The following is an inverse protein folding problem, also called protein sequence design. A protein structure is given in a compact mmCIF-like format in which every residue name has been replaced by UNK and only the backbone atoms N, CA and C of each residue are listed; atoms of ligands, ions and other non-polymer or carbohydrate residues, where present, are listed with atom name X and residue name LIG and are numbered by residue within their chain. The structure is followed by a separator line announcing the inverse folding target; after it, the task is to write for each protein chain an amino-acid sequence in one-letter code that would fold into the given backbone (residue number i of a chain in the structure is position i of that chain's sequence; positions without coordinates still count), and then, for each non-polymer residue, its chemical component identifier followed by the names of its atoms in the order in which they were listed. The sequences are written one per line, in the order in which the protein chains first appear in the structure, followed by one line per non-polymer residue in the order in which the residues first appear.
data_IF_573957578123
#
_entry.id   IF_573957578123
#
_cell.length_a   1.000
_cell.length_b   1.000
_cell.length_c   1.000
_cell.angle_alpha   90.00
_cell.angle_beta   90.00
_cell.angle_gamma   90.00
#
_symmetry.space_group_name_H-M   'P 1'
#
loop_
_entity.id
_entity.type
_entity.pdbx_description
1 polymer ?
#
# COMPACT_ATOMS: atom_id res chain seq x y z
N UNK A 1 -8.36 21.49 -14.44
CA UNK A 1 -8.59 22.78 -14.10
C UNK A 1 -7.48 22.80 -12.85
N UNK A 2 -6.76 24.23 -12.54
CA UNK A 2 -5.81 24.53 -11.76
C UNK A 2 -6.10 25.34 -10.61
N UNK A 3 -7.55 26.16 -10.98
CA UNK A 3 -8.10 26.27 -9.81
C UNK A 3 -9.33 25.98 -9.18
N UNK A 4 -10.11 26.74 -8.07
CA UNK A 4 -11.31 26.25 -7.74
C UNK A 4 -12.13 26.94 -8.35
N UNK A 5 -13.49 26.88 -8.27
CA UNK A 5 -14.81 27.05 -8.54
C UNK A 5 -14.98 28.32 -8.04
N UNK A 6 -15.14 28.33 -6.56
CA UNK A 6 -14.87 29.58 -5.87
C UNK A 6 -13.92 30.75 -6.24
N UNK A 7 -12.91 30.12 -6.73
CA UNK A 7 -11.57 30.98 -7.05
C UNK A 7 -12.16 31.85 -8.88
N UNK A 8 -12.44 30.70 -9.28
CA UNK A 8 -13.23 31.28 -10.32
C UNK A 8 -14.49 32.51 -10.48
N UNK A 9 -14.89 32.33 -9.61
CA UNK A 9 -16.45 33.20 -9.25
C UNK A 9 -16.03 34.71 -9.12
N UNK A 10 -14.85 34.33 -8.07
CA UNK A 10 -14.24 35.64 -7.66
C UNK A 10 -13.17 36.15 -8.79
N UNK A 11 -13.04 35.72 -9.59
CA UNK A 11 -11.70 36.12 -10.36
C UNK A 11 -12.99 36.54 -11.68
N UNK A 12 -14.32 35.84 -12.18
CA UNK A 12 -15.02 36.31 -13.20
C UNK A 12 -16.54 37.35 -12.63
N UNK A 13 -16.76 37.01 -11.78
CA UNK A 13 -17.98 37.38 -11.21
C UNK A 13 -19.23 36.64 -12.03
N UNK A 14 -19.09 35.31 -12.63
CA UNK A 14 -19.98 34.24 -12.90
C UNK A 14 -20.10 33.38 -11.97
N UNK A 15 -21.90 32.99 -12.26
CA UNK A 15 -22.49 32.45 -10.73
C UNK A 15 -22.09 31.11 -10.75
N UNK A 16 -21.53 30.64 -9.30
CA UNK A 16 -21.31 29.27 -8.89
C UNK A 16 -22.12 28.18 -10.01
N UNK A 17 -22.87 28.41 -10.37
CA UNK A 17 -24.31 27.44 -10.70
C UNK A 17 -23.82 27.19 -12.06
N UNK A 18 -23.09 28.45 -12.45
CA UNK A 18 -22.75 28.69 -14.08
C UNK A 18 -21.77 28.13 -14.19
N UNK A 19 -20.46 28.04 -13.71
CA UNK A 19 -19.17 27.74 -13.77
C UNK A 19 -19.21 26.07 -13.78
N UNK A 20 -20.43 25.79 -12.76
CA UNK A 20 -20.62 24.42 -12.76
C UNK A 20 -21.18 23.53 -13.89
N UNK A 21 -22.12 24.38 -14.73
CA UNK A 21 -22.28 23.39 -15.64
C UNK A 21 -21.65 23.61 -16.43
N UNK A 22 -20.96 24.67 -17.31
CA UNK A 22 -20.08 24.55 -18.25
C UNK A 22 -18.89 23.66 -17.47
N UNK A 23 -18.27 23.92 -16.30
CA UNK A 23 -17.45 22.39 -15.96
C UNK A 23 -17.91 21.54 -16.29
N UNK A 24 -19.54 20.81 -16.50
CA UNK A 24 -20.09 19.25 -16.43
C UNK A 24 -20.00 19.47 -18.20
N UNK A 25 -20.29 20.26 -18.94
CA UNK A 25 -20.44 20.00 -20.11
C UNK A 25 -19.47 19.82 -21.10
N UNK A 26 -17.72 20.24 -20.37
CA UNK A 26 -16.74 20.13 -20.72
C UNK A 26 -16.23 18.83 -20.85
N UNK A 27 -16.24 17.77 -19.14
CA UNK A 27 -16.62 17.09 -18.70
C UNK A 27 -16.92 15.79 -19.66
N UNK A 28 -18.34 16.05 -19.72
CA UNK A 28 -19.36 15.09 -20.49
C UNK A 28 -18.73 15.16 -22.25
N UNK A 29 -18.36 16.14 -22.70
CA UNK A 29 -17.46 16.00 -24.03
C UNK A 29 -16.01 15.06 -23.94
N UNK A 30 -15.16 15.28 -23.07
CA UNK A 30 -14.43 14.69 -22.77
C UNK A 30 -14.42 13.07 -22.30
N UNK A 31 -15.47 12.93 -21.74
CA UNK A 31 -16.22 11.49 -21.71
C UNK A 31 -16.17 10.88 -22.57
N UNK A 32 -17.30 12.02 -23.66
CA UNK A 32 -17.78 10.98 -24.93
C UNK A 32 -16.30 10.84 -25.70
N UNK A 33 -15.34 11.53 -25.96
CA UNK A 33 -14.76 11.85 -26.53
C UNK A 33 -13.60 10.29 -26.30
N UNK A 34 -13.59 9.85 -24.95
CA UNK A 34 -12.79 9.10 -24.39
C UNK A 34 -13.66 7.80 -24.64
N UNK A 35 -14.89 7.78 -24.72
CA UNK A 35 -15.63 6.57 -24.99
C UNK A 35 -15.37 6.24 -27.01
N UNK A 36 -15.58 6.84 -27.73
CA UNK A 36 -15.38 6.98 -28.95
C UNK A 36 -13.85 6.77 -29.19
N UNK A 37 -12.91 7.15 -28.61
CA UNK A 37 -11.02 6.62 -28.92
C UNK A 37 -11.26 4.56 -28.32
N UNK A 38 -11.95 4.58 -27.25
CA UNK A 38 -12.20 3.38 -26.80
C UNK A 38 -12.93 2.14 -27.67
N UNK A 39 -13.50 2.74 -28.42
CA UNK A 39 -14.02 2.25 -29.43
C UNK A 39 -13.51 2.24 -30.71
N UNK A 40 -12.59 3.12 -31.00
CA UNK A 40 -11.97 3.25 -32.12
C UNK A 40 -10.51 1.90 -32.29
N UNK A 41 -10.86 0.71 -33.79
CA UNK A 41 -9.83 -0.11 -33.64
C UNK A 41 -8.87 -0.13 -33.41
N UNK A 42 -8.45 0.98 -33.57
CA UNK A 42 -6.26 1.67 -33.51
C UNK A 42 -6.27 1.77 -32.12
N UNK A 43 -6.84 1.64 -31.12
CA UNK A 43 -6.34 1.48 -29.80
C UNK A 43 -6.61 0.59 -29.20
N UNK A 44 -5.62 -0.03 -28.62
CA UNK A 44 -5.00 -0.99 -27.88
C UNK A 44 -4.18 -0.92 -26.33
N UNK A 45 -4.85 -0.62 -25.82
CA UNK A 45 -3.91 -0.50 -23.92
C UNK A 45 -3.20 -1.54 -24.70
N UNK A 46 -1.91 -1.71 -24.02
CA UNK A 46 -1.05 -2.98 -23.44
C UNK A 46 -0.96 -3.17 -22.00
N UNK A 47 -0.81 -2.22 -21.43
CA UNK A 47 -0.59 -1.87 -19.74
C UNK A 47 -1.33 -1.40 -19.00
N UNK A 48 -2.41 -2.02 -18.16
CA UNK A 48 -3.51 -1.15 -17.52
C UNK A 48 -2.95 -1.29 -16.09
N UNK A 49 -3.62 -0.21 -15.54
CA UNK A 49 -3.68 -0.40 -13.76
C UNK A 49 -5.32 -0.18 -13.18
N UNK A 50 -5.18 -1.13 -12.06
CA UNK A 50 -6.51 -1.34 -11.59
C UNK A 50 -6.19 -1.21 -10.02
N UNK A 51 -6.88 -0.05 -9.40
CA UNK A 51 -6.58 0.61 -8.32
C UNK A 51 -8.17 1.16 -7.67
N UNK A 52 -8.25 1.37 -6.56
CA UNK A 52 -10.20 1.52 -5.76
C UNK A 52 -9.46 2.54 -4.54
N UNK A 53 -10.42 4.19 -4.80
CA UNK A 53 -9.82 4.74 -3.54
C UNK A 53 -11.32 5.02 -3.22
N UNK A 54 -11.14 5.59 -1.67
CA UNK A 54 -12.27 5.97 -1.47
C UNK A 54 -13.65 7.51 -1.53
N UNK A 55 -14.60 7.43 -1.90
CA UNK A 55 -15.11 8.36 -2.92
C UNK A 55 -15.51 9.37 -1.23
N UNK A 56 -16.14 9.10 -0.52
CA UNK A 56 -16.54 9.65 0.31
C UNK A 56 -16.01 9.22 2.25
N UNK A 57 -15.83 9.80 3.07
CA UNK A 57 -15.02 9.09 4.94
C UNK A 57 -16.49 8.17 5.12
N UNK A 58 -16.66 6.98 5.21
CA UNK A 58 -17.13 5.50 5.04
C UNK A 58 -17.31 5.25 4.03
N UNK A 59 -17.41 3.77 3.64
CA UNK A 59 -17.67 2.73 3.20
C UNK A 59 -18.14 3.00 1.16
N UNK A 60 -17.79 4.40 0.65
CA UNK A 60 -18.29 4.58 -0.57
C UNK A 60 -16.99 5.05 -1.26
N UNK A 61 -16.63 3.51 -2.19
CA UNK A 61 -15.67 3.63 -3.28
C UNK A 61 -15.76 3.69 -4.56
N UNK A 62 -14.48 3.53 -5.05
CA UNK A 62 -15.09 3.51 -6.45
C UNK A 62 -13.33 2.83 -7.13
N UNK A 63 -13.70 2.17 -7.91
CA UNK A 63 -12.93 1.22 -8.74
C UNK A 63 -12.01 2.34 -10.12
N UNK A 64 -10.87 2.41 -10.56
CA UNK A 64 -10.53 2.87 -11.74
C UNK A 64 -9.50 2.21 -12.39
N UNK A 65 -9.55 1.74 -13.69
CA UNK A 65 -9.34 1.42 -15.09
C UNK A 65 -8.26 2.23 -15.41
N UNK A 66 -6.78 2.48 -15.83
CA UNK A 66 -5.69 3.39 -16.42
C UNK A 66 -5.46 2.46 -16.96
N UNK A 67 -4.46 3.22 -18.47
CA UNK A 67 -3.81 2.56 -19.56
C UNK A 67 -2.60 3.66 -18.88
N UNK A 68 -1.14 2.65 -18.54
CA UNK A 68 -0.65 3.05 -18.03
C UNK A 68 0.78 3.90 -18.87
N UNK A 69 0.42 3.57 -20.09
CA UNK A 69 1.53 3.83 -21.46
C UNK A 69 1.26 5.38 -21.67
N UNK A 70 -0.21 5.75 -21.59
CA UNK A 70 -0.71 6.82 -22.07
C UNK A 70 -0.74 7.82 -20.59
N UNK A 71 -1.08 7.12 -19.67
CA UNK A 71 -1.31 7.88 -18.44
C UNK A 71 -3.08 8.23 -18.18
N UNK A 72 -3.62 7.66 -19.13
CA UNK A 72 -5.78 7.85 -19.32
C UNK A 72 -6.18 6.95 -18.63
N UNK A 73 -7.20 7.89 -18.04
CA UNK A 73 -8.25 7.13 -17.29
C UNK A 73 -9.15 6.37 -18.60
N UNK A 74 -9.36 5.19 -18.43
CA UNK A 74 -9.93 4.29 -19.67
C UNK A 74 -11.55 3.89 -18.95
N UNK A 75 -11.62 3.48 -17.47
CA UNK A 75 -13.12 3.66 -16.73
C UNK A 75 -12.76 3.52 -15.51
N UNK A 76 -14.23 4.18 -14.56
CA UNK A 76 -14.21 4.40 -13.63
C UNK A 76 -15.78 3.95 -13.12
N UNK A 77 -15.69 3.24 -11.72
CA UNK A 77 -17.27 2.44 -11.64
C UNK A 77 -17.39 3.05 -9.98
N UNK A 78 -18.76 2.99 -9.76
CA UNK A 78 -18.70 3.29 -8.08
C UNK A 78 -18.70 1.46 -7.46
N UNK A 79 -18.34 1.51 -6.41
CA UNK A 79 -17.79 0.27 -5.75
C UNK A 79 -16.76 -0.51 -5.79
N UNK A 80 -16.07 -1.36 -5.02
CA UNK A 80 -14.98 -2.63 -4.68
C UNK A 80 -15.14 -3.88 -4.76
N UNK A 81 -16.39 -4.34 -5.39
CA UNK A 81 -16.90 -5.56 -5.48
C UNK A 81 -16.65 -6.23 -6.30
N UNK A 82 -16.85 -7.39 -7.09
CA UNK A 82 -16.47 -7.88 -7.94
C UNK A 82 -17.23 -7.98 -9.01
N UNK A 83 -18.55 -7.85 -8.67
CA UNK A 83 -19.43 -7.51 -9.53
C UNK A 83 -19.97 -5.88 -10.26
N UNK A 84 -19.04 -5.11 -8.96
CA UNK A 84 -18.68 -3.40 -9.54
C UNK A 84 -17.35 -3.29 -10.89
N UNK A 85 -16.43 -4.49 -10.45
CA UNK A 85 -15.10 -4.36 -11.38
C UNK A 85 -15.49 -5.07 -12.73
N UNK A 86 -16.18 -6.11 -12.65
CA UNK A 86 -16.95 -6.90 -13.71
C UNK A 86 -17.07 -5.93 -14.75
N UNK A 87 -18.37 -4.75 -14.73
CA UNK A 87 -18.95 -3.92 -15.61
C UNK A 87 -17.71 -3.09 -16.40
N UNK A 88 -16.49 -3.11 -15.92
CA UNK A 88 -15.25 -3.08 -16.52
C UNK A 88 -15.04 -3.75 -18.14
N UNK A 89 -15.46 -5.08 -17.94
CA UNK A 89 -15.38 -5.56 -18.92
C UNK A 89 -16.47 -5.99 -20.08
N UNK A 90 -17.55 -5.21 -19.21
CA UNK A 90 -19.20 -5.35 -19.96
C UNK A 90 -19.09 -3.75 -21.05
N UNK A 91 -18.56 -2.50 -20.08
CA UNK A 91 -18.48 -1.51 -20.85
C UNK A 91 -17.50 -1.31 -21.59
N UNK A 92 -16.14 -2.13 -21.55
CA UNK A 92 -15.34 -1.63 -22.52
C UNK A 92 -15.11 -2.63 -23.68
N UNK A 93 -15.12 -2.70 -24.89
CA UNK A 93 -15.30 -4.03 -26.07
C UNK A 93 -13.76 -4.62 -26.07
N UNK A 94 -14.03 -5.97 -25.82
CA UNK A 94 -13.32 -7.11 -25.86
C UNK A 94 -11.92 -7.09 -26.48
N UNK A 95 -12.17 -6.51 -27.93
CA UNK A 95 -11.55 -6.43 -28.98
C UNK A 95 -9.92 -5.41 -28.67
N UNK A 96 -10.85 -3.77 -28.20
CA UNK A 96 -9.76 -2.81 -27.60
C UNK A 96 -8.75 -3.74 -26.47
N UNK A 97 -9.24 -4.59 -25.39
CA UNK A 97 -8.56 -5.01 -24.54
C UNK A 97 -7.51 -6.47 -25.24
N UNK A 98 -7.70 -6.80 -26.29
CA UNK A 98 -6.68 -7.93 -26.82
C UNK A 98 -5.70 -7.69 -27.12
N UNK A 99 -5.04 -6.65 -26.89
CA UNK A 99 -3.24 -6.12 -26.87
C UNK A 99 -2.59 -6.47 -25.34
N UNK A 100 -4.01 -6.36 -24.68
CA UNK A 100 -3.40 -6.09 -22.95
C UNK A 100 -2.16 -7.35 -22.42
N UNK A 101 -1.19 -6.85 -21.84
CA UNK A 101 -0.09 -8.10 -21.79
C UNK A 101 -0.23 -7.83 -20.28
N UNK A 102 -0.34 -6.70 -19.64
CA UNK A 102 0.07 -7.34 -18.35
C UNK A 102 -1.14 -6.10 -17.37
N UNK A 103 -1.54 -5.81 -16.24
CA UNK A 103 -2.05 -5.88 -15.36
C UNK A 103 -1.45 -4.97 -13.84
N UNK A 104 -1.17 -4.03 -13.59
CA UNK A 104 -0.93 -3.87 -12.48
C UNK A 104 -2.22 -3.51 -11.46
N UNK A 105 -1.99 -3.67 -10.35
CA UNK A 105 -3.35 -3.90 -9.16
C UNK A 105 -2.89 -4.80 -7.94
N UNK A 106 -3.55 -4.16 -6.85
CA UNK A 106 -3.32 -4.78 -5.42
C UNK A 106 -3.95 -6.46 -5.13
N UNK A 107 -3.68 -6.77 -4.34
CA UNK A 107 -3.73 -8.31 -4.07
C UNK A 107 -5.45 -8.93 -3.81
N UNK A 108 -6.55 -8.04 -4.58
CA UNK A 108 -7.71 -8.43 -4.51
C UNK A 108 -7.76 -9.83 -5.03
N UNK A 109 -8.10 -10.53 -4.41
CA UNK A 109 -8.56 -12.01 -5.06
C UNK A 109 -9.98 -12.45 -5.94
N UNK A 110 -10.63 -11.12 -5.85
CA UNK A 110 -11.72 -11.45 -6.90
C UNK A 110 -11.62 -9.99 -8.09
N UNK A 111 -10.67 -9.40 -8.12
CA UNK A 111 -10.31 -8.85 -9.57
C UNK A 111 -9.31 -9.47 -10.11
N UNK A 112 -7.97 -10.30 -9.36
CA UNK A 112 -7.97 -11.61 -10.15
C UNK A 112 -8.52 -12.57 -10.69
N UNK A 113 -9.72 -13.13 -10.43
CA UNK A 113 -10.58 -14.11 -11.33
C UNK A 113 -11.18 -13.14 -12.32
N UNK A 114 -10.97 -12.24 -12.01
CA UNK A 114 -11.72 -11.51 -13.47
C UNK A 114 -10.85 -11.24 -14.65
N UNK A 115 -9.49 -10.85 -13.94
CA UNK A 115 -8.54 -10.40 -14.85
C UNK A 115 -8.55 -11.37 -15.80
N UNK A 116 -8.01 -12.76 -15.03
CA UNK A 116 -7.41 -14.19 -15.48
C UNK A 116 -8.42 -14.98 -16.39
N UNK A 117 -9.90 -14.17 -16.42
CA UNK A 117 -11.13 -14.52 -16.82
C UNK A 117 -10.80 -14.16 -18.44
N UNK A 118 -10.50 -12.55 -18.50
CA UNK A 118 -10.66 -11.82 -19.44
C UNK A 118 -10.02 -11.40 -20.26
N UNK A 119 -8.93 -12.06 -19.64
CA UNK A 119 -7.69 -10.94 -19.79
C UNK A 119 -6.20 -12.65 -19.60
N UNK A 120 -6.63 -13.91 -20.34
CA UNK A 120 -5.71 -14.77 -20.11
C UNK A 120 -4.30 -14.79 -20.10
N UNK A 121 -4.06 -14.03 -20.86
CA UNK A 121 -2.82 -13.65 -21.78
C UNK A 121 -1.82 -12.34 -21.08
N UNK A 122 -2.37 -11.98 -20.23
CA UNK A 122 -2.29 -10.31 -19.62
C UNK A 122 -1.42 -11.36 -18.17
N UNK A 123 -0.44 -10.94 -17.91
CA UNK A 123 0.32 -10.75 -16.49
C UNK A 123 -0.22 -9.97 -15.30
N UNK A 124 -0.26 -10.63 -14.50
CA UNK A 124 -1.00 -10.01 -13.09
C UNK A 124 0.51 -9.77 -12.72
N UNK A 125 1.03 -7.81 -12.48
CA UNK A 125 1.53 -7.57 -11.54
C UNK A 125 1.45 -6.68 -10.49
N UNK A 126 1.90 -7.64 -9.14
CA UNK A 126 1.53 -6.95 -8.12
C UNK A 126 2.19 -6.12 -7.34
N UNK A 127 1.19 -4.27 -7.38
CA UNK A 127 2.01 -3.39 -6.93
C UNK A 127 2.86 -3.50 -5.67
N UNK A 128 4.34 -2.95 -5.88
CA UNK A 128 5.49 -2.58 -4.50
C UNK A 128 4.46 -1.92 -3.39
N UNK A 129 3.94 -0.68 -3.67
CA UNK A 129 3.61 0.00 -2.60
C UNK A 129 2.52 -0.18 -1.45
N UNK A 130 1.70 -1.72 -2.37
CA UNK A 130 0.87 -2.12 -1.69
C UNK A 130 0.87 -3.37 -0.75
N UNK A 131 2.10 -4.02 -1.68
CA UNK A 131 2.46 -4.88 -0.54
C UNK A 131 3.36 -4.64 0.36
N UNK A 132 4.35 -3.67 0.27
CA UNK A 132 4.89 -2.74 1.58
C UNK A 132 3.81 -2.53 2.60
N UNK A 133 2.96 -1.78 1.86
CA UNK A 133 1.87 -0.55 3.08
C UNK A 133 1.52 -2.29 4.09
N UNK A 134 1.22 -3.59 3.32
CA UNK A 134 0.35 -4.66 4.53
C UNK A 134 1.42 -5.17 4.75
N UNK A 135 2.63 -4.92 4.63
CA UNK A 135 3.60 -5.75 5.31
C UNK A 135 4.04 -4.87 6.90
N UNK A 136 4.14 -3.53 6.15
CA UNK A 136 4.59 -2.28 7.49
C UNK A 136 3.47 -1.92 8.44
N UNK A 137 2.16 -2.54 7.87
CA UNK A 137 1.08 -2.70 8.98
C UNK A 137 1.05 -4.21 9.76
N UNK A 138 0.91 -4.98 8.80
CA UNK A 138 0.78 -6.70 9.65
C UNK A 138 1.86 -7.29 9.86
N UNK A 139 2.96 -6.88 9.54
CA UNK A 139 4.37 -6.81 10.50
C UNK A 139 4.93 -6.55 11.11
N UNK A 140 5.49 -5.48 10.56
CA UNK A 140 6.71 -4.75 11.50
C UNK A 140 5.71 -3.71 12.45
N UNK A 141 4.36 -3.41 12.25
CA UNK A 141 3.44 -2.57 13.09
C UNK A 141 2.87 -3.22 14.21
N UNK A 142 2.73 -4.63 13.86
CA UNK A 142 2.46 -5.68 15.12
C UNK A 142 3.49 -6.31 15.74
N UNK A 143 4.75 -6.68 15.53
CA UNK A 143 5.71 -6.89 16.29
C UNK A 143 5.80 -5.71 17.37
N UNK A 144 6.11 -4.34 16.61
CA UNK A 144 6.86 -3.49 17.02
C UNK A 144 5.76 -3.05 18.24
N UNK A 145 4.50 -3.09 18.23
CA UNK A 145 3.37 -2.94 18.68
C UNK A 145 2.86 -4.11 20.05
N UNK A 146 3.90 -4.93 19.97
CA UNK A 146 3.73 -6.47 20.73
C UNK A 146 4.85 -6.25 21.61
N UNK A 147 5.75 -6.08 21.30
CA UNK A 147 7.05 -5.54 22.02
C UNK A 147 6.55 -4.44 23.06
N UNK A 148 6.37 -3.30 22.38
CA UNK A 148 5.78 -2.20 23.20
C UNK A 148 4.59 -2.46 24.31
N UNK A 149 3.84 -3.40 23.97
CA UNK A 149 3.02 -3.83 25.38
C UNK A 149 3.75 -4.46 26.40
N UNK A 150 4.15 -5.69 25.94
CA UNK A 150 5.12 -6.36 27.00
C UNK A 150 6.28 -5.24 27.94
N UNK A 151 6.48 -4.68 27.19
CA UNK A 151 7.17 -3.77 28.12
C UNK A 151 6.09 -2.29 28.99
N UNK A 152 5.33 -2.33 28.87
CA UNK A 152 4.44 -1.30 29.22
C UNK A 152 3.08 -2.49 30.26
N UNK A 153 3.42 -4.23 30.24
CA UNK A 153 3.30 -4.66 31.56
C UNK A 153 3.87 -5.33 32.25
N UNK A 154 4.97 -5.12 32.01
CA UNK A 154 6.57 -5.22 32.99
C UNK A 154 6.46 -3.77 33.87
N UNK A 155 6.33 -2.65 33.52
CA UNK A 155 6.16 -1.32 33.72
C UNK A 155 5.25 -1.27 34.95
N UNK A 156 4.30 -1.60 34.78
CA UNK A 156 2.95 -2.22 35.77
C UNK A 156 3.14 -3.29 36.57
N UNK A 157 3.73 -4.39 36.49
CA UNK A 157 3.75 -5.25 37.61
C UNK A 157 4.72 -4.65 38.44
N UNK A 158 6.34 -4.16 37.53
CA UNK A 158 6.91 -3.69 38.80
C UNK A 158 6.28 -2.68 39.64
N UNK A 159 5.87 -1.74 39.30
CA UNK A 159 4.98 -0.83 39.98
C UNK A 159 4.12 -1.49 40.93
N UNK A 160 3.13 -2.80 40.77
CA UNK A 160 2.30 -3.51 41.47
C UNK A 160 3.06 -3.83 42.72
N UNK A 161 4.44 -4.44 42.57
CA UNK A 161 5.29 -4.90 43.55
C UNK A 161 5.76 -3.50 44.75
N UNK A 162 5.64 -2.44 44.66
CA UNK A 162 5.56 -1.42 45.30
C UNK A 162 4.40 -1.17 46.35
N UNK A 163 4.80 -1.80 47.60
CA UNK A 163 4.08 -1.49 48.81
C UNK A 163 3.92 -0.27 50.07
N UNK A 164 3.62 0.06 51.30
CA UNK A 164 3.53 0.18 52.18
C UNK A 164 4.90 0.07 52.66
N UNK A 165 5.11 -1.50 52.85
CA UNK A 165 5.84 -1.78 53.48
C UNK A 165 7.62 -2.16 53.06
N UNK A 166 7.51 -1.76 51.44
CA UNK A 166 8.42 -1.54 51.09
C UNK A 166 9.90 -0.77 51.29
N UNK A 167 11.21 -0.96 51.90
CA UNK A 167 11.69 -0.37 52.21
C UNK A 167 12.65 0.95 50.97
N UNK A 168 13.07 1.90 51.47
CA UNK A 168 13.42 3.05 50.85
C UNK A 168 14.51 2.78 49.45
N UNK A 169 15.38 2.01 49.36
CA UNK A 169 16.45 1.38 48.51
C UNK A 169 15.79 0.08 47.82
N UNK A 170 15.26 -0.38 47.91
CA UNK A 170 14.10 -1.21 47.02
C UNK A 170 13.10 -0.66 46.13
N UNK A 171 12.27 0.37 47.20
CA UNK A 171 11.52 1.16 45.96
C UNK A 171 11.91 2.12 45.08
N UNK A 172 13.67 2.39 45.44
CA UNK A 172 14.17 3.35 44.46
C UNK A 172 14.78 2.59 43.40
N UNK A 173 14.99 1.52 43.43
CA UNK A 173 15.33 0.09 42.92
C UNK A 173 14.09 0.27 41.40
N UNK A 174 13.13 -0.22 42.19
CA UNK A 174 11.89 -0.33 41.37
C UNK A 174 11.38 0.51 40.50
N UNK A 175 11.30 1.43 40.92
CA UNK A 175 11.19 2.83 40.47
C UNK A 175 11.73 3.30 39.09
N UNK A 176 13.37 3.02 39.26
CA UNK A 176 13.91 2.92 38.10
C UNK A 176 14.58 2.13 37.14
N UNK A 177 13.85 0.87 37.74
CA UNK A 177 13.59 0.10 36.50
C UNK A 177 12.18 0.16 35.70
N UNK A 178 10.96 0.38 36.68
CA UNK A 178 9.80 0.90 35.78
C UNK A 178 9.74 2.10 34.95
N UNK A 179 10.76 3.01 35.14
CA UNK A 179 10.90 4.38 34.30
C UNK A 179 12.12 3.41 33.12
N UNK A 180 12.67 2.55 33.20
CA UNK A 180 13.67 2.10 32.05
C UNK A 180 12.55 1.71 31.19
N UNK A 181 11.36 0.88 31.91
CA UNK A 181 10.86 -0.08 30.91
C UNK A 181 9.62 1.04 30.06
N UNK A 182 8.86 1.96 30.70
CA UNK A 182 8.55 3.24 30.51
C UNK A 182 9.10 3.86 29.25
N UNK A 183 10.71 4.11 29.39
CA UNK A 183 11.26 4.74 28.48
C UNK A 183 11.49 3.96 27.03
N UNK A 184 11.59 2.24 26.96
CA UNK A 184 11.75 1.11 25.91
C UNK A 184 10.12 1.39 25.38
N UNK A 185 9.19 1.25 25.72
CA UNK A 185 7.60 1.59 25.26
C UNK A 185 7.73 2.77 24.64
N UNK A 186 8.35 3.45 25.40
CA UNK A 186 8.50 5.05 24.37
C UNK A 186 8.91 5.62 23.21
N UNK A 187 10.21 4.55 23.17
CA UNK A 187 10.62 4.42 21.97
C UNK A 187 10.08 3.79 21.16
N UNK A 188 9.74 2.77 21.46
CA UNK A 188 9.19 1.36 20.00
C UNK A 188 7.93 2.26 19.75
N UNK A 189 6.99 3.11 20.35
CA UNK A 189 6.18 3.64 20.12
C UNK A 189 6.75 5.52 18.85
N UNK A 190 7.41 5.65 18.89
CA UNK A 190 8.23 6.60 18.47
C UNK A 190 9.04 5.93 16.63
N UNK A 191 9.46 4.75 16.81
CA UNK A 191 9.79 4.28 15.68
C UNK A 191 9.32 4.12 14.60
N UNK A 192 8.21 3.85 14.80
CA UNK A 192 6.95 3.76 13.24
C UNK A 192 7.63 4.10 12.29
N UNK A 193 8.14 5.32 11.99
CA UNK A 193 8.15 5.97 10.78
C UNK A 193 9.82 5.78 10.01
N UNK A 194 10.59 5.04 11.16
CA UNK A 194 11.99 5.04 11.06
C UNK A 194 12.25 3.32 10.94
N UNK A 195 11.38 2.55 10.70
CA UNK A 195 11.12 1.52 10.32
C UNK A 195 10.32 1.32 8.75
N UNK A 196 9.40 1.99 8.56
CA UNK A 196 8.72 2.42 7.71
C UNK A 196 9.74 2.95 6.41
N UNK A 197 10.64 3.58 6.80
CA UNK A 197 11.36 4.55 5.87
C UNK A 197 12.76 3.70 5.25
N UNK A 198 12.95 3.36 4.33
CA UNK A 198 14.36 2.59 3.50
C UNK A 198 15.37 3.10 3.80
N UNK A 199 16.19 2.05 4.13
CA UNK A 199 17.73 2.26 5.29
C UNK A 199 18.36 3.39 4.34
N UNK A 200 18.21 3.49 2.67
CA UNK A 200 18.98 4.38 2.09
C UNK A 200 18.53 5.94 2.04
N UNK A 201 17.45 5.82 2.95
CA UNK A 201 16.71 7.48 3.07
C UNK A 201 16.71 7.77 4.63
N UNK A 202 17.27 6.95 5.61
CA UNK A 202 17.42 7.77 6.48
C UNK A 202 18.63 8.40 7.21
N UNK A 203 18.52 9.09 7.62
CA UNK A 203 19.93 10.36 8.04
C UNK A 203 20.36 9.50 9.00
N UNK A 204 21.86 9.55 9.56
CA UNK A 204 22.98 8.99 10.05
C UNK A 204 22.60 8.87 11.48
N UNK A 205 21.47 9.63 12.03
CA UNK A 205 21.15 9.83 13.80
C UNK A 205 20.22 8.87 13.77
N UNK A 206 19.24 9.13 12.78
CA UNK A 206 18.07 7.92 12.61
C UNK A 206 18.81 6.44 12.39
N UNK A 207 19.56 6.30 11.86
CA UNK A 207 19.94 5.10 11.52
C UNK A 207 21.01 4.14 13.01
N UNK A 208 21.28 4.71 13.50
CA UNK A 208 21.83 4.82 14.64
C UNK A 208 21.27 4.64 15.71
N UNK A 209 20.37 5.65 16.18
CA UNK A 209 19.03 4.64 17.00
C UNK A 209 17.87 3.84 16.39
N UNK A 210 17.82 3.79 15.27
CA UNK A 210 17.23 2.21 14.71
C UNK A 210 18.27 1.20 15.09
N UNK A 211 19.12 1.54 14.59
CA UNK A 211 20.60 0.21 14.98
C UNK A 211 20.55 -0.25 16.46
N UNK A 212 20.91 0.54 17.24
CA UNK A 212 20.31 0.14 19.07
C UNK A 212 19.13 0.16 19.11
N UNK A 213 17.50 0.26 18.43
CA UNK A 213 16.93 -0.75 18.88
C UNK A 213 16.71 -1.86 18.58
N UNK A 214 17.11 -1.98 17.13
CA UNK A 214 16.61 -3.41 17.09
C UNK A 214 17.91 -4.38 17.49
N UNK A 215 19.46 -4.36 18.17
CA UNK A 215 19.80 -4.96 18.76
C UNK A 215 19.04 -5.35 20.07
N UNK A 216 18.27 -4.84 20.80
CA UNK A 216 17.55 -5.12 22.15
C UNK A 216 16.46 -6.22 21.39
N UNK A 217 16.01 -5.59 20.09
CA UNK A 217 14.72 -6.71 19.86
C UNK A 217 14.70 -7.00 18.55
N UNK A 218 15.02 -8.76 18.86
CA UNK A 218 15.12 -9.23 17.62
C UNK A 218 14.36 -9.91 16.65
N UNK A 219 13.33 -10.01 17.38
CA UNK A 219 12.03 -10.45 15.95
C UNK A 219 11.45 -9.21 15.38
N UNK A 220 11.46 -7.58 16.03
CA UNK A 220 11.72 -6.54 15.08
C UNK A 220 13.12 -6.40 14.18
N UNK A 221 13.75 -7.02 14.77
CA UNK A 221 15.33 -6.79 14.13
C UNK A 221 15.15 -7.55 12.67
N UNK A 222 15.04 -8.83 12.93
CA UNK A 222 14.53 -10.12 11.48
C UNK A 222 13.29 -9.26 11.10
N UNK A 223 12.26 -9.18 11.35
CA UNK A 223 10.84 -8.25 10.23
C UNK A 223 12.13 -7.23 9.91
N UNK A 224 12.89 -6.42 10.38
CA UNK A 224 13.41 -4.95 9.78
C UNK A 224 13.70 -5.58 8.29
N UNK A 225 14.80 -6.76 8.38
CA UNK A 225 15.73 -6.94 7.42
C UNK A 225 15.08 -7.84 6.51
N UNK A 226 13.71 -8.70 6.84
CA UNK A 226 12.66 -8.89 5.91
C UNK A 226 12.26 -7.90 5.00
N UNK A 227 11.82 -6.84 5.43
CA UNK A 227 11.47 -5.71 4.90
C UNK A 227 12.71 -5.13 3.62
N UNK A 228 13.37 -5.21 4.04
CA UNK A 228 14.74 -4.42 3.61
C UNK A 228 14.82 -5.83 2.03
N UNK A 229 15.07 -6.43 2.58
CA UNK A 229 15.65 -8.09 1.61
C UNK A 229 13.96 -7.98 0.40
N UNK A 230 12.70 -7.80 1.51
CA UNK A 230 11.46 -7.54 -0.10
C UNK A 230 11.55 -6.16 -1.02
N UNK A 231 12.27 -5.10 -0.58
CA UNK A 231 12.78 -4.26 -1.29
C UNK A 231 13.53 -4.72 -2.42
N UNK A 232 14.79 -4.95 -1.98
CA UNK A 232 15.53 -5.82 -2.99
C UNK A 232 14.88 -6.44 -4.09
N UNK A 233 14.49 -7.57 -3.43
CA UNK A 233 13.48 -8.29 -4.77
C UNK A 233 12.36 -7.47 -5.82
N UNK A 234 12.07 -6.18 -5.11
CA UNK A 234 11.17 -5.72 -6.18
C UNK A 234 12.04 -4.87 -7.34
N UNK A 235 13.17 -4.89 -7.37
CA UNK A 235 14.79 -4.31 -8.06
C UNK A 235 15.30 -5.61 -8.77
N UNK A 236 14.79 -6.69 -8.59
CA UNK A 236 15.12 -7.47 -9.93
C UNK A 236 14.50 -7.93 -11.05
N UNK A 237 15.00 -7.72 -12.27
CA UNK A 237 14.79 -7.68 -13.82
C UNK A 237 15.11 -9.23 -14.31
N UNK A 238 15.41 -9.99 -13.74
CA UNK A 238 15.13 -11.84 -14.42
C UNK A 238 13.94 -12.05 -13.19
N UNK A 239 13.19 -12.48 -14.46
CA UNK A 239 11.86 -13.08 -13.70
C UNK A 239 12.38 -14.63 -12.58
N UNK A 240 13.31 -15.73 -13.31
CA UNK A 240 13.65 -16.30 -12.47
C UNK A 240 14.29 -16.36 -11.45
N UNK A 241 15.34 -14.98 -10.83
CA UNK A 241 16.13 -14.82 -10.42
C UNK A 241 14.79 -14.24 -9.29
N UNK A 242 13.73 -13.14 -9.31
CA UNK A 242 12.75 -12.76 -8.70
C UNK A 242 12.13 -14.27 -8.19
N UNK A 243 11.42 -15.28 -8.74
CA UNK A 243 10.99 -16.53 -8.45
C UNK A 243 11.84 -17.53 -7.32
N UNK A 244 12.88 -17.48 -7.47
CA UNK A 244 14.07 -17.68 -6.60
C UNK A 244 14.06 -16.99 -5.46
N UNK A 245 14.06 -15.72 -5.35
CA UNK A 245 14.18 -14.93 -4.26
C UNK A 245 13.15 -14.64 -3.48
N UNK A 246 11.75 -14.28 -4.11
CA UNK A 246 10.51 -14.37 -3.06
C UNK A 246 10.69 -15.86 -2.72
N UNK A 247 11.02 -16.96 -3.18
CA UNK A 247 10.74 -18.18 -2.64
C UNK A 247 11.53 -18.31 -1.17
N UNK A 248 12.71 -18.11 -1.76
CA UNK A 248 13.73 -18.19 -0.19
C UNK A 248 13.09 -17.01 1.10
N UNK A 249 13.12 -16.24 0.36
CA UNK A 249 12.20 -14.84 1.44
C UNK A 249 10.98 -15.38 2.27
N UNK A 250 10.14 -15.97 1.24
CA UNK A 250 8.71 -17.09 1.72
C UNK A 250 9.57 -18.43 2.61
N UNK A 251 10.30 -19.13 2.65
CA UNK A 251 10.93 -19.79 3.53
C UNK A 251 11.39 -19.26 4.63
N UNK A 252 12.45 -18.46 4.56
CA UNK A 252 13.12 -17.63 5.63
C UNK A 252 11.64 -17.53 6.53
N UNK A 253 10.89 -16.81 5.89
CA UNK A 253 9.92 -15.74 6.94
C UNK A 253 8.82 -16.82 7.67
N UNK A 254 8.82 -17.79 7.01
CA UNK A 254 8.33 -19.31 7.80
C UNK A 254 9.15 -19.80 8.98
N UNK A 255 10.30 -20.01 8.52
CA UNK A 255 11.45 -20.59 9.71
C UNK A 255 11.82 -19.62 10.79
N UNK A 256 11.13 -18.13 10.84
CA UNK A 256 11.30 -17.27 11.91
C UNK A 256 10.79 -17.17 12.85
N UNK A 257 9.44 -17.96 12.67
CA UNK A 257 8.31 -18.05 13.59
C UNK A 257 7.84 -17.64 14.53
N UNK A 258 8.32 -15.89 13.94
CA UNK A 258 7.36 -14.67 14.31
C UNK A 258 5.84 -14.92 13.62
N UNK A 259 5.48 -15.09 14.33
CA UNK A 259 3.73 -15.09 14.26
C UNK A 259 3.14 -14.21 12.71
N UNK A 260 3.31 -12.97 13.03
CA UNK A 260 2.67 -12.14 12.50
C UNK A 260 3.49 -12.58 10.89
N UNK A 261 4.85 -12.35 11.03
CA UNK A 261 5.89 -12.73 9.55
C UNK A 261 5.38 -13.65 8.91
N UNK A 262 4.66 -15.11 9.32
CA UNK A 262 4.86 -16.35 9.10
C UNK A 262 3.02 -16.20 8.55
N UNK A 263 2.14 -15.82 9.32
CA UNK A 263 1.36 -15.66 8.78
C UNK A 263 0.74 -14.84 7.32
N UNK A 264 1.65 -13.67 7.21
CA UNK A 264 2.41 -12.90 5.98
C UNK A 264 2.61 -13.78 5.31
N UNK A 265 3.72 -14.31 4.73
CA UNK A 265 4.33 -15.02 4.29
C UNK A 265 3.44 -16.24 3.46
N UNK A 266 2.86 -17.29 4.12
CA UNK A 266 1.72 -18.26 3.85
C UNK A 266 0.05 -17.09 3.48
N UNK A 267 0.38 -16.21 3.93
CA UNK A 267 -1.05 -15.65 3.00
C UNK A 267 -0.26 -14.93 1.73
N UNK A 268 1.02 -14.79 1.37
CA UNK A 268 1.53 -14.02 0.37
C UNK A 268 1.88 -14.93 -0.52
N UNK A 269 2.26 -16.41 -0.77
CA UNK A 269 3.22 -17.30 -0.96
C UNK A 269 2.27 -17.69 -2.30
N UNK A 270 0.95 -17.87 -2.47
CA UNK A 270 -0.08 -18.27 -3.25
C UNK A 270 0.07 -17.09 -4.34
N UNK A 271 0.79 -15.79 -4.47
CA UNK A 271 1.08 -14.40 -5.18
C UNK A 271 2.14 -14.48 -5.63
N UNK A 272 2.96 -15.67 -5.28
CA UNK A 272 4.19 -15.40 -5.98
C UNK A 272 4.47 -14.76 -7.62
N UNK A 273 3.48 -15.69 -8.46
CA UNK A 273 3.75 -15.39 -9.91
C UNK A 273 3.67 -13.60 -10.16
N UNK A 274 2.84 -13.35 -9.49
CA UNK A 274 1.97 -11.78 -10.15
C UNK A 274 3.53 -11.25 -9.00
N UNK A 275 4.14 -11.57 -7.79
CA UNK A 275 5.22 -10.74 -7.48
C UNK A 275 6.27 -10.53 -7.94
N UNK A 276 7.01 -11.82 -8.44
CA UNK A 276 8.05 -12.11 -8.97
C UNK A 276 7.54 -11.54 -10.96
N UNK A 277 6.05 -11.02 -11.24
CA UNK A 277 5.95 -10.43 -12.52
C UNK A 277 6.28 -9.22 -12.77
N UNK A 278 6.69 -8.32 -11.61
CA UNK A 278 7.62 -7.15 -12.04
C UNK A 278 9.04 -6.78 -11.75
N UNK A 279 9.44 -8.13 -12.13
CA UNK A 279 10.79 -8.42 -13.27
C UNK A 279 10.57 -8.30 -14.58
N UNK A 280 9.67 -8.63 -14.61
CA UNK A 280 9.12 -8.74 -16.78
C UNK A 280 9.02 -6.79 -16.95
N UNK A 281 7.65 -6.15 -15.87
CA UNK A 281 6.88 -5.50 -16.10
C UNK A 281 7.30 -4.47 -14.76
N UNK A 282 8.37 -3.35 -14.76
CA UNK A 282 8.85 -2.58 -13.60
C UNK A 282 7.49 -1.65 -13.61
N UNK A 283 6.43 -1.93 -13.51
CA UNK A 283 4.90 -0.91 -13.28
C UNK A 283 4.76 -0.92 -12.06
N UNK A 284 3.63 -0.06 -12.01
CA UNK A 284 3.01 0.26 -10.75
C UNK A 284 1.64 1.33 -10.37
N UNK A 285 0.98 1.21 -9.40
CA UNK A 285 0.08 1.67 -9.45
C UNK A 285 -0.04 3.32 -8.80
N UNK A 286 1.03 3.94 -8.90
CA UNK A 286 1.77 5.33 -8.18
C UNK A 286 0.86 6.44 -9.34
N UNK A 287 1.22 6.29 -10.51
CA UNK A 287 0.06 7.12 -11.45
C UNK A 287 -1.22 7.17 -11.33
N UNK A 288 -1.72 6.07 -11.61
CA UNK A 288 -3.48 6.10 -10.62
C UNK A 288 -3.73 6.46 -9.08
N UNK A 289 -3.00 5.83 -8.17
CA UNK A 289 -2.91 6.47 -7.23
C UNK A 289 -2.41 8.08 -6.68
N UNK A 290 -1.76 8.78 -7.61
CA UNK A 290 -1.64 10.02 -8.16
C UNK A 290 -3.04 10.65 -8.73
N UNK A 291 -3.43 10.19 -9.49
CA UNK A 291 -4.92 10.50 -10.25
C UNK A 291 -6.08 10.34 -9.29
N UNK A 292 -5.79 9.45 -8.29
CA UNK A 292 -6.95 8.58 -7.35
C UNK A 292 -6.69 10.27 -6.04
N UNK A 293 -5.44 10.64 -5.44
CA UNK A 293 -5.20 11.56 -4.74
C UNK A 293 -5.96 13.06 -5.80
N UNK A 294 -5.81 13.34 -6.79
CA UNK A 294 -6.08 14.24 -7.54
C UNK A 294 -7.63 14.55 -6.94
N UNK A 295 -8.51 13.51 -7.49
CA UNK A 295 -9.66 13.48 -7.26
C UNK A 295 -10.40 13.67 -5.57
N UNK A 296 -9.59 13.16 -4.44
CA UNK A 296 -10.11 13.35 -3.59
C UNK A 296 -9.97 15.01 -2.69
N UNK A 297 -9.00 15.70 -3.58
CA UNK A 297 -8.63 17.21 -3.36
C UNK A 297 -9.65 18.11 -4.02
N UNK A 298 -9.96 17.05 -5.22
CA UNK A 298 -11.08 18.46 -5.55
C UNK A 298 -12.32 18.26 -5.41
N UNK A 299 -12.89 17.35 -4.28
CA UNK A 299 -14.14 17.72 -3.50
C UNK A 299 -14.05 18.79 -2.45
#
# INVERSE_FOLDING_TARGET
QKISIKAIQELTGIHWDTIRKVQREIMDEAIWEREKMLRDEGYKPRILAVDEFAIHKGHSYATCVMDLEQGDILWGGKGRAMKDFEKFFEDVPSDSLSAVIAVAMNMNASYNKLVTKHLPKARIVYDRFHMQSQFARDVLGAVRLDEARRHKAKEKEILADISDDTDKETMKSLKQEAKAEKQEYSQLKKLRWSLLTNSDKLSDSKTEQLQSILQDHHDLAVCYAMKEEMCRLYELTDYQQAVIGWTKWFQAAKESEIPALVRFAVQKEKRLPGLAAHAFYSISTGKLEGFNNKIKVAK
#
